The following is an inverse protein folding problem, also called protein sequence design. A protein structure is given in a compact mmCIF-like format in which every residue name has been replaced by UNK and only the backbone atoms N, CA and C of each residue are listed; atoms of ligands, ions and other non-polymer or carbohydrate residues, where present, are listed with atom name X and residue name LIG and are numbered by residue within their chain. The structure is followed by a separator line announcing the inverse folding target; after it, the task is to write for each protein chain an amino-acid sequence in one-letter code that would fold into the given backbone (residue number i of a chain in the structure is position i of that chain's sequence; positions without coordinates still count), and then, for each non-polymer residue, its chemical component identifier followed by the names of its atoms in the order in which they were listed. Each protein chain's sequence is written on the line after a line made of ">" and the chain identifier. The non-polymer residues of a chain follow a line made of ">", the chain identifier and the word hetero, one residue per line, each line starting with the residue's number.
data_IF_406629981797
#
_entry.id   IF_406629981797
#
_cell.length_a   1.000
_cell.length_b   1.000
_cell.length_c   1.000
_cell.angle_alpha   90.00
_cell.angle_beta   90.00
_cell.angle_gamma   90.00
#
_symmetry.space_group_name_H-M   'P 1'
#
loop_
_entity.id
_entity.type
_entity.pdbx_description
1 polymer ?
#
# COMPACT_ATOMS: atom_id res chain seq x y z
N UNK A 1 13.62 -6.39 9.08
CA UNK A 1 12.25 -5.47 8.25
C UNK A 1 12.39 -5.21 7.19
N UNK A 2 11.06 -6.14 6.32
CA UNK A 2 11.23 -5.64 4.91
C UNK A 2 10.44 -4.51 4.76
N UNK A 3 10.80 -4.10 2.91
CA UNK A 3 9.85 -2.87 2.20
C UNK A 3 8.20 -2.93 2.19
N UNK A 4 7.63 -3.92 2.48
CA UNK A 4 6.35 -4.35 2.96
C UNK A 4 5.97 -4.11 4.53
N UNK A 5 6.89 -4.40 5.50
CA UNK A 5 6.66 -4.29 6.76
C UNK A 5 6.94 -2.94 7.18
N UNK A 6 7.70 -2.32 6.72
CA UNK A 6 8.11 -0.77 6.72
C UNK A 6 6.82 -0.06 6.06
N UNK A 7 6.30 -0.16 4.83
CA UNK A 7 5.39 0.27 4.22
C UNK A 7 3.76 0.26 4.84
N UNK A 8 3.77 -1.00 5.38
CA UNK A 8 2.44 -1.21 5.97
C UNK A 8 2.07 -0.79 7.37
N UNK A 9 3.03 -0.61 8.15
CA UNK A 9 2.79 0.37 9.31
C UNK A 9 2.83 1.86 9.36
N UNK A 10 3.53 2.64 8.13
CA UNK A 10 3.34 3.74 7.23
C UNK A 10 1.90 4.08 7.53
N UNK A 11 1.90 3.51 6.10
CA UNK A 11 0.17 3.62 5.61
C UNK A 11 -1.12 3.32 6.86
N UNK A 12 -1.09 2.39 7.67
CA UNK A 12 -1.53 2.08 8.82
C UNK A 12 -2.00 3.16 9.82
N UNK A 13 -0.63 3.77 10.25
CA UNK A 13 -0.35 4.83 10.99
C UNK A 13 -0.95 6.32 10.53
N UNK A 14 -0.66 6.70 9.02
CA UNK A 14 -1.10 7.79 8.29
C UNK A 14 -2.98 7.56 8.46
N UNK A 15 -3.33 5.97 8.47
CA UNK A 15 -4.74 5.82 8.29
C UNK A 15 -5.54 5.93 9.65
N UNK A 16 -4.86 6.08 10.96
CA UNK A 16 -5.07 6.26 12.51
C UNK A 16 -6.07 5.11 12.65
N UNK A 17 -5.80 4.20 12.41
CA UNK A 17 -6.41 2.34 12.65
C UNK A 17 -5.35 1.53 13.51
N UNK A 18 -5.84 0.94 14.46
CA UNK A 18 -5.52 -0.09 14.99
C UNK A 18 -4.66 -1.71 14.12
N UNK A 19 -3.77 -2.00 14.69
CA UNK A 19 -3.33 -3.08 14.05
C UNK A 19 -4.60 -4.36 13.84
N UNK A 20 -5.26 -4.49 15.14
CA UNK A 20 -6.82 -5.15 15.13
C UNK A 20 -7.58 -4.69 13.92
N UNK A 21 -7.64 -3.54 14.04
CA UNK A 21 -8.62 -2.36 12.97
C UNK A 21 -8.44 -3.20 11.70
N UNK A 22 -7.31 -3.00 11.45
CA UNK A 22 -6.89 -3.36 9.97
C UNK A 22 -6.66 -4.79 9.38
N UNK A 23 -6.43 -5.70 10.48
CA UNK A 23 -6.66 -6.84 10.34
C UNK A 23 -8.03 -7.67 9.93
N UNK A 24 -9.67 -7.03 11.09
CA UNK A 24 -10.66 -7.28 10.62
C UNK A 24 -10.87 -6.71 9.28
N UNK A 25 -10.40 -5.10 9.26
CA UNK A 25 -11.15 -4.79 7.84
C UNK A 25 -10.64 -5.47 6.65
N UNK A 26 -9.34 -6.36 6.55
CA UNK A 26 -8.43 -6.71 5.35
C UNK A 26 -8.79 -8.53 5.61
N UNK A 27 -10.27 -8.65 6.62
CA UNK A 27 -10.86 -9.88 6.24
C UNK A 27 -10.11 -10.67 7.15
N UNK A 28 -9.10 -10.77 8.10
CA UNK A 28 -8.55 -11.37 8.69
C UNK A 28 -9.55 -11.89 10.19
N UNK A 29 -9.59 -13.26 10.46
CA UNK A 29 -10.57 -13.72 11.69
C UNK A 29 -10.16 -13.12 13.08
N UNK A 30 -11.03 -11.90 13.80
CA UNK A 30 -10.62 -11.15 15.26
C UNK A 30 -9.78 -11.38 16.03
N UNK A 31 -9.89 -13.37 16.58
CA UNK A 31 -9.15 -13.69 17.37
C UNK A 31 -7.97 -13.53 17.07
N UNK A 32 -7.15 -13.18 15.85
CA UNK A 32 -6.02 -13.73 15.54
C UNK A 32 -5.43 -11.67 14.40
N UNK A 33 -6.47 -11.54 14.66
CA UNK A 33 -6.08 -9.99 13.51
C UNK A 33 -5.08 -9.46 14.73
N UNK A 34 -4.89 -8.48 14.87
CA UNK A 34 -4.04 -7.85 16.33
C UNK A 34 -2.52 -8.87 16.30
N UNK A 35 -2.59 -10.46 16.22
CA UNK A 35 -1.20 -10.64 16.39
C UNK A 35 -0.60 -10.90 14.76
N UNK A 36 -1.30 -10.94 13.56
CA UNK A 36 -1.05 -10.80 12.44
C UNK A 36 -0.06 -10.12 12.01
N UNK A 37 -1.15 -9.18 12.33
CA UNK A 37 -0.88 -7.64 11.65
C UNK A 37 0.45 -6.92 12.49
N UNK A 38 0.65 -7.52 13.93
CA UNK A 38 1.95 -7.19 14.63
C UNK A 38 3.19 -7.85 13.62
N UNK A 39 3.26 -9.13 13.46
CA UNK A 39 3.76 -9.98 13.14
C UNK A 39 4.17 -9.63 11.44
N UNK A 40 3.67 -8.99 10.73
CA UNK A 40 3.27 -8.60 8.96
C UNK A 40 4.35 -7.19 9.51
N UNK A 41 3.76 -6.03 10.17
CA UNK A 41 4.76 -5.13 10.63
C UNK A 41 6.36 -5.17 11.29
N UNK A 42 6.13 -6.34 12.03
CA UNK A 42 7.69 -6.60 12.59
C UNK A 42 8.44 -7.33 10.92
N UNK A 43 8.00 -7.81 10.18
CA UNK A 43 8.44 -8.38 9.41
C UNK A 43 9.41 -9.58 9.81
N UNK A 44 8.14 -10.23 10.94
CA UNK A 44 8.32 -11.93 11.44
C UNK A 44 7.79 -12.86 9.98
N UNK A 45 6.59 -12.85 9.51
CA UNK A 45 5.78 -13.40 8.40
C UNK A 45 5.40 -12.19 7.76
N UNK A 46 5.28 -12.43 6.46
CA UNK A 46 4.68 -12.00 4.99
C UNK A 46 3.65 -12.57 4.97
N UNK A 47 2.33 -11.41 4.71
CA UNK A 47 1.36 -12.12 4.08
C UNK A 47 1.54 -12.72 2.29
N UNK A 48 0.93 -13.19 2.56
CA UNK A 48 0.31 -14.03 0.96
C UNK A 48 -0.45 -12.76 0.30
N UNK A 49 -0.33 -13.10 -0.92
CA UNK A 49 -0.99 -12.09 -1.88
C UNK A 49 -1.91 -11.64 -1.80
N UNK A 50 -3.21 -12.60 -1.78
CA UNK A 50 -4.31 -12.15 -1.11
C UNK A 50 -4.85 -11.32 -0.05
N UNK A 51 -3.98 -11.74 1.13
CA UNK A 51 -4.35 -10.61 2.36
C UNK A 51 -2.97 -9.72 1.75
N UNK A 52 -2.50 -9.36 1.22
CA UNK A 52 -1.67 -7.83 1.00
C UNK A 52 -2.28 -7.53 0.34
N UNK A 53 -3.23 -8.13 -1.19
CA UNK A 53 -4.15 -7.17 -1.71
C UNK A 53 -5.27 -6.60 -0.75
N UNK A 54 -5.89 -7.42 0.01
CA UNK A 54 -6.89 -6.97 1.31
C UNK A 54 -6.24 -5.84 1.86
N UNK A 55 -5.08 -5.80 2.36
CA UNK A 55 -4.68 -4.57 3.15
C UNK A 55 -4.59 -3.53 2.44
N UNK A 56 -4.27 -3.83 1.07
CA UNK A 56 -4.00 -2.86 0.40
C UNK A 56 -5.17 -1.79 0.08
N UNK A 57 -6.04 -2.21 -0.24
CA UNK A 57 -7.46 -2.58 -0.67
C UNK A 57 -8.23 -1.20 0.92
N UNK A 58 -7.96 -1.96 1.82
CA UNK A 58 -8.75 -1.47 2.97
C UNK A 58 -7.89 0.05 3.07
N UNK A 59 -6.54 -0.06 3.23
CA UNK A 59 -5.93 1.32 3.19
C UNK A 59 -6.24 2.19 1.65
N UNK A 60 -6.54 1.77 0.66
CA UNK A 60 -6.78 3.12 -0.70
C UNK A 60 -5.25 3.17 -1.01
N UNK A 61 -4.66 2.40 -1.02
CA UNK A 61 -3.29 2.33 -1.73
C UNK A 61 -3.12 1.34 -2.92
N UNK A 62 -2.59 1.80 -3.70
CA UNK A 62 -2.29 0.55 -4.28
C UNK A 62 -1.04 -0.92 -4.01
N UNK A 63 -1.34 -1.71 -4.39
CA UNK A 63 -0.21 -2.82 -4.10
C UNK A 63 0.89 -2.84 -3.88
N UNK A 64 1.58 -2.41 -5.06
CA UNK A 64 2.73 -2.15 -5.71
C UNK A 64 3.31 -0.85 -4.80
N UNK A 65 2.45 -0.21 -3.96
CA UNK A 65 3.28 1.15 -2.81
C UNK A 65 4.07 0.42 -1.92
N UNK A 66 3.37 -1.12 -1.32
CA UNK A 66 3.80 -1.67 -0.44
C UNK A 66 5.41 -2.18 -0.36
N UNK A 67 5.52 -1.95 -1.91
CA UNK A 67 6.89 -3.23 -2.25
C UNK A 67 7.31 -2.00 -3.21
N UNK A 68 7.20 -0.61 -3.40
CA UNK A 68 8.09 0.10 -3.30
C UNK A 68 9.16 0.95 -2.53
N UNK A 69 9.97 0.61 -2.71
CA UNK A 69 11.54 1.22 -1.43
C UNK A 69 11.88 2.94 -2.23
N UNK A 70 11.76 3.10 -2.85
CA UNK A 70 12.33 4.45 -3.52
C UNK A 70 10.65 5.13 -3.31
N UNK A 71 11.10 6.41 -1.87
CA UNK A 71 10.14 7.24 -1.95
C UNK A 71 9.14 8.14 -3.13
N UNK A 72 9.83 8.46 -3.76
CA UNK A 72 9.32 8.94 -4.46
C UNK A 72 8.46 8.32 -5.74
N UNK A 73 9.10 7.41 -6.22
CA UNK A 73 8.25 6.38 -6.68
C UNK A 73 6.76 5.98 -6.40
N UNK A 74 7.58 5.59 -5.25
CA UNK A 74 6.39 5.19 -4.01
C UNK A 74 4.91 6.41 -3.87
N UNK A 75 5.70 7.28 -3.65
CA UNK A 75 4.42 8.89 -3.92
C UNK A 75 3.96 9.18 -5.33
N UNK A 76 4.42 8.55 -6.54
CA UNK A 76 3.64 9.03 -7.49
C UNK A 76 2.97 7.68 -7.96
N UNK A 77 3.57 6.32 -7.52
CA UNK A 77 2.52 5.42 -7.42
C UNK A 77 0.88 5.51 -6.23
N UNK A 78 0.81 6.61 -5.42
CA UNK A 78 0.04 6.46 -4.42
C UNK A 78 -1.08 7.71 -5.08
N UNK A 79 -0.06 8.96 -5.73
CA UNK A 79 -1.05 9.77 -6.37
C UNK A 79 -1.52 9.01 -8.09
N UNK A 80 -1.37 8.65 -8.85
CA UNK A 80 -1.31 7.99 -9.58
C UNK A 80 -2.55 7.60 -9.51
N UNK A 81 -2.84 6.22 -7.98
CA UNK A 81 -3.84 5.48 -7.62
C UNK A 81 -5.23 6.11 -7.55
N UNK A 82 -4.91 7.23 -6.90
CA UNK A 82 -5.94 8.13 -6.39
C UNK A 82 -6.61 9.48 -7.80
N UNK A 83 -6.10 9.29 -9.05
CA UNK A 83 -6.64 9.79 -10.23
C UNK A 83 -7.67 8.80 -10.94
N UNK A 84 -9.13 9.90 -11.74
CA UNK A 84 -9.97 8.47 -12.48
C UNK A 84 -10.01 9.34 -13.64
N UNK A 85 -10.17 8.23 -14.24
CA UNK A 85 -10.76 8.62 -15.75
C UNK A 85 -9.97 9.52 -16.63
N UNK A 86 -9.99 10.13 -17.44
CA UNK A 86 -9.47 11.17 -18.40
C UNK A 86 -8.01 11.91 -17.81
N UNK A 87 -7.99 11.47 -16.12
CA UNK A 87 -6.41 12.46 -15.18
C UNK A 87 -5.23 11.61 -15.18
N UNK A 88 -5.97 10.10 -15.52
CA UNK A 88 -4.66 9.42 -15.24
C UNK A 88 -4.22 9.48 -16.85
N UNK A 89 -4.94 9.12 -17.72
CA UNK A 89 -4.53 9.50 -19.44
C UNK A 89 -3.45 10.90 -19.48
N UNK A 90 -3.59 11.83 -19.08
CA UNK A 90 -2.89 13.38 -18.70
C UNK A 90 -1.75 12.82 -17.87
N UNK A 91 -1.32 12.63 -16.78
CA UNK A 91 -0.36 12.52 -16.01
C UNK A 91 0.51 11.44 -16.70
N UNK A 92 -0.24 10.04 -17.59
CA UNK A 92 0.42 9.10 -18.49
C UNK A 92 1.60 10.40 -19.56
N UNK A 93 0.58 10.93 -20.45
CA UNK A 93 1.25 11.66 -21.35
C UNK A 93 2.30 12.80 -21.40
N UNK A 94 1.74 13.73 -19.85
CA UNK A 94 3.22 14.45 -19.11
C UNK A 94 4.31 13.66 -19.12
N UNK A 95 4.07 12.75 -18.02
CA UNK A 95 5.31 12.21 -17.78
C UNK A 95 6.12 11.26 -19.18
N UNK A 96 5.30 10.56 -20.19
CA UNK A 96 5.77 10.56 -21.14
C UNK A 96 6.83 11.16 -22.67
N UNK A 97 5.98 13.00 -22.01
CA UNK A 97 6.09 13.96 -22.85
C UNK A 97 8.33 14.39 -22.03
N UNK A 98 8.43 14.49 -20.64
CA UNK A 98 9.39 14.64 -20.12
C UNK A 98 10.66 13.85 -20.10
N UNK A 99 9.80 12.31 -20.44
CA UNK A 99 10.58 10.75 -20.06
C UNK A 99 11.43 10.91 -21.79
N UNK A 100 10.45 11.27 -22.47
CA UNK A 100 10.99 10.80 -23.71
C UNK A 100 10.35 11.69 -24.96
N UNK A 101 9.72 12.40 -24.14
CA UNK A 101 10.17 13.64 -25.47
C UNK A 101 11.20 14.83 -25.78
N UNK A 102 12.25 14.10 -26.11
CA UNK A 102 13.47 15.14 -26.70
C UNK A 102 13.19 14.98 -28.59
#
# INVERSE_FOLDING_TARGET
>A
MTTFSKRLKQARTAAGISQERLGIDAGLEPASASARMNQYEKGVHSPGESTAKQIADTLGLPLAWFYCEDEETAYLLQCFHSLKGKERKKAIEMVERLALGG
#
